data_IF_143658025534
#
_entry.id   IF_143658025534
#
_cell.length_a   1.000
_cell.length_b   1.000
_cell.length_c   1.000
_cell.angle_alpha   90.00
_cell.angle_beta   90.00
_cell.angle_gamma   90.00
#
_symmetry.space_group_name_H-M   'P 1'
#
loop_
_entity.id
_entity.type
_entity.pdbx_description
1 polymer ?
#
# COMPACT_ATOMS: atom_id res chain seq x y z
N UNK A 1 31.56 17.55 61.52
CA UNK A 1 31.42 18.02 60.19
C UNK A 1 30.99 16.81 59.13
N UNK A 2 29.46 16.33 59.43
CA UNK A 2 28.59 16.66 58.77
C UNK A 2 28.64 16.72 57.09
N UNK A 3 28.28 15.15 57.00
CA UNK A 3 27.66 15.02 55.42
C UNK A 3 26.92 15.91 54.70
N UNK A 4 27.56 15.89 53.21
CA UNK A 4 26.94 16.04 52.24
C UNK A 4 28.15 16.01 51.15
N UNK A 5 28.18 14.89 50.08
CA UNK A 5 28.38 15.02 48.72
C UNK A 5 28.07 13.64 47.98
N UNK A 6 26.95 13.09 48.63
CA UNK A 6 26.95 11.61 47.75
C UNK A 6 25.14 11.42 47.67
N UNK A 7 24.79 12.56 47.31
CA UNK A 7 23.44 12.44 46.39
C UNK A 7 23.31 13.58 44.80
N UNK A 8 24.52 13.41 44.64
CA UNK A 8 24.48 14.21 43.01
C UNK A 8 25.40 13.34 42.09
N UNK A 9 25.52 12.37 41.83
CA UNK A 9 26.03 11.05 40.76
C UNK A 9 24.58 10.20 40.67
N UNK A 10 23.82 10.12 41.27
CA UNK A 10 22.65 8.73 41.12
C UNK A 10 21.81 9.54 39.57
N UNK A 11 22.16 10.41 39.69
CA UNK A 11 21.05 10.67 38.03
C UNK A 11 21.48 10.65 37.02
N UNK A 12 22.62 10.68 36.77
CA UNK A 12 23.13 10.16 35.42
C UNK A 12 23.61 8.86 35.15
N UNK A 13 22.52 7.62 34.64
CA UNK A 13 22.32 7.28 33.45
C UNK A 13 20.72 6.43 33.92
N UNK A 14 19.70 6.95 33.14
CA UNK A 14 19.08 6.81 31.92
C UNK A 14 20.14 7.07 30.57
N UNK A 15 20.50 6.06 30.25
CA UNK A 15 20.85 5.95 28.90
C UNK A 15 19.10 6.31 28.39
N UNK A 16 18.67 7.08 27.47
CA UNK A 16 17.83 6.91 26.52
C UNK A 16 18.17 5.82 25.77
N UNK A 17 18.09 4.55 25.57
CA UNK A 17 17.97 3.57 24.53
C UNK A 17 17.31 4.39 23.17
N UNK A 18 18.55 4.87 22.57
CA UNK A 18 17.39 5.33 21.11
C UNK A 18 17.25 3.93 20.63
N UNK A 19 15.64 4.65 20.46
CA UNK A 19 14.93 3.53 19.64
C UNK A 19 15.52 3.52 18.07
N UNK A 20 15.29 1.93 18.06
CA UNK A 20 16.02 1.14 17.15
C UNK A 20 15.50 2.18 15.79
N UNK A 21 16.34 2.40 14.66
CA UNK A 21 15.78 3.26 13.59
C UNK A 21 14.71 2.17 13.21
N UNK A 22 13.90 2.60 12.51
CA UNK A 22 13.22 1.83 11.40
C UNK A 22 13.90 1.18 10.26
N UNK A 23 13.73 0.10 9.36
CA UNK A 23 14.21 -0.26 8.41
C UNK A 23 13.93 -0.87 7.46
N UNK A 24 14.16 -0.13 6.18
CA UNK A 24 13.26 -0.22 5.05
C UNK A 24 13.74 -0.95 4.02
N UNK A 25 13.39 -2.12 3.15
CA UNK A 25 13.88 -3.06 2.17
C UNK A 25 13.08 -1.87 0.61
N UNK A 26 14.64 -1.04 0.11
CA UNK A 26 14.20 -1.10 -1.35
C UNK A 26 14.55 -1.55 -2.04
N UNK A 27 13.48 -2.25 -2.91
CA UNK A 27 13.11 -2.87 -3.93
C UNK A 27 12.80 -2.38 -5.21
N UNK A 28 13.67 -2.47 -6.19
CA UNK A 28 14.00 -1.65 -7.28
C UNK A 28 14.15 -2.77 -8.92
N UNK A 29 14.14 -4.06 -8.82
CA UNK A 29 14.47 -4.86 -10.23
C UNK A 29 12.90 -4.44 -10.96
N UNK A 30 13.48 -4.49 -12.53
CA UNK A 30 13.27 -4.58 -13.64
C UNK A 30 12.72 -5.74 -14.15
N UNK A 31 11.30 -6.09 -14.49
CA UNK A 31 11.67 -7.06 -15.56
C UNK A 31 11.50 -6.35 -17.08
N UNK A 32 10.33 -5.34 -17.04
CA UNK A 32 10.01 -4.55 -17.94
C UNK A 32 11.21 -3.09 -18.18
N UNK A 33 10.11 -2.12 -18.98
CA UNK A 33 11.07 -0.59 -18.68
C UNK A 33 11.90 -0.10 -17.50
N UNK A 34 12.95 -0.16 -18.23
CA UNK A 34 13.74 0.38 -16.35
C UNK A 34 14.23 2.51 -16.68
N UNK A 35 13.41 2.87 -15.78
CA UNK A 35 13.25 4.32 -15.35
C UNK A 35 14.71 4.85 -14.95
N UNK A 36 15.25 5.95 -15.45
CA UNK A 36 16.36 6.35 -15.15
C UNK A 36 16.27 7.32 -13.93
N UNK A 37 15.29 7.60 -13.48
CA UNK A 37 14.96 8.36 -12.05
C UNK A 37 15.13 7.05 -10.51
N UNK A 38 15.36 5.90 -10.99
CA UNK A 38 15.63 4.71 -9.64
C UNK A 38 16.58 5.18 -8.84
N UNK A 39 18.12 5.37 -9.74
CA UNK A 39 19.11 5.75 -9.00
C UNK A 39 19.08 6.80 -7.92
N UNK A 40 17.87 7.91 -8.28
CA UNK A 40 17.96 9.19 -7.63
C UNK A 40 16.99 9.20 -6.81
N UNK A 41 16.12 8.24 -7.01
CA UNK A 41 14.96 7.96 -5.79
C UNK A 41 15.61 6.88 -4.86
N UNK A 42 16.32 6.49 -4.93
CA UNK A 42 17.17 5.24 -4.26
C UNK A 42 18.11 5.88 -3.15
N UNK A 43 18.49 7.37 -4.07
CA UNK A 43 19.65 7.98 -2.92
C UNK A 43 18.81 9.10 -2.08
N UNK A 44 17.48 9.42 -2.86
CA UNK A 44 16.85 10.76 -1.95
C UNK A 44 16.05 9.92 -0.95
N UNK A 45 15.90 8.49 -1.53
CA UNK A 45 14.50 7.69 0.18
C UNK A 45 15.47 7.60 1.05
N UNK A 46 16.86 7.24 0.59
CA UNK A 46 17.97 7.05 1.65
C UNK A 46 18.17 8.10 2.38
N UNK A 47 19.02 9.26 2.05
CA UNK A 47 18.99 10.89 2.38
C UNK A 47 18.44 11.65 3.35
N UNK A 48 16.80 10.76 2.79
CA UNK A 48 16.17 11.88 3.60
C UNK A 48 15.78 10.81 5.08
N UNK A 49 15.98 9.53 4.95
CA UNK A 49 16.20 8.73 5.85
C UNK A 49 17.26 8.73 7.20
N UNK A 50 18.23 8.95 6.44
CA UNK A 50 19.98 9.27 7.27
C UNK A 50 20.02 10.67 7.60
N UNK A 51 19.16 11.26 7.09
CA UNK A 51 18.92 13.11 7.55
C UNK A 51 20.20 13.79 6.92
N UNK A 52 20.86 13.24 5.74
CA UNK A 52 21.76 13.60 4.80
C UNK A 52 20.91 14.88 3.80
N UNK A 53 20.22 14.15 3.45
CA UNK A 53 19.38 15.40 2.79
C UNK A 53 17.89 16.04 3.86
N UNK A 54 17.89 17.15 4.25
CA UNK A 54 17.07 17.85 4.81
C UNK A 54 16.45 18.83 3.67
N UNK A 55 15.12 18.60 4.43
CA UNK A 55 13.86 19.50 3.77
C UNK A 55 13.71 20.79 4.51
N UNK A 56 13.20 22.03 3.44
CA UNK A 56 12.83 23.08 4.68
C UNK A 56 11.66 22.54 5.20
N UNK A 57 11.08 23.54 6.01
CA UNK A 57 9.99 23.05 7.37
C UNK A 57 8.79 23.66 6.58
N UNK A 58 8.48 24.73 4.93
CA UNK A 58 7.23 24.43 4.09
C UNK A 58 7.18 23.48 2.91
N UNK A 59 7.95 21.94 3.14
CA UNK A 59 8.10 21.19 1.91
C UNK A 59 7.74 19.78 2.99
N UNK A 60 8.35 19.98 4.52
CA UNK A 60 7.64 18.62 5.15
C UNK A 60 6.71 18.80 6.10
N UNK A 61 6.70 17.38 6.54
CA UNK A 61 5.27 17.52 7.96
C UNK A 61 5.71 17.57 8.94
N UNK A 62 5.37 18.20 9.81
CA UNK A 62 6.20 18.73 11.63
C UNK A 62 6.17 16.96 11.74
N UNK A 63 4.97 16.30 11.66
CA UNK A 63 4.89 15.43 12.42
C UNK A 63 5.98 13.71 12.02
N UNK A 64 7.02 14.07 10.82
CA UNK A 64 7.55 13.18 10.06
C UNK A 64 9.04 13.77 10.31
N UNK A 65 8.92 15.04 10.14
CA UNK A 65 10.34 16.20 9.99
C UNK A 65 11.69 15.57 10.65
N UNK A 66 11.12 14.95 12.44
CA UNK A 66 12.44 14.06 12.76
C UNK A 66 12.74 12.20 12.84
N UNK A 67 11.29 12.12 11.89
CA UNK A 67 11.53 10.59 12.05
C UNK A 67 12.81 10.32 10.85
N UNK A 68 13.56 9.33 11.44
CA UNK A 68 14.41 8.84 10.61
C UNK A 68 14.51 7.30 10.37
N UNK A 69 15.26 7.06 9.22
CA UNK A 69 15.19 5.54 9.25
C UNK A 69 16.52 4.89 7.86
N UNK A 70 16.64 3.84 8.19
CA UNK A 70 17.70 3.30 7.70
C UNK A 70 17.31 2.39 6.25
N UNK A 71 17.60 1.81 5.08
CA UNK A 71 17.65 1.31 4.01
C UNK A 71 18.56 0.30 3.74
N UNK A 72 17.80 -0.86 3.41
CA UNK A 72 18.87 -1.69 2.86
C UNK A 72 18.06 -2.11 1.44
N UNK A 73 18.89 -1.61 0.19
CA UNK A 73 18.52 -1.61 -1.40
C UNK A 73 18.68 -2.91 -2.30
N UNK A 74 17.63 -3.65 -2.84
CA UNK A 74 18.56 -4.96 -3.86
C UNK A 74 17.57 -4.82 -4.90
N UNK A 75 17.83 -5.27 -5.97
CA UNK A 75 16.89 -5.66 -7.25
C UNK A 75 17.45 -7.53 -7.37
N UNK A 76 17.94 -7.81 -6.04
CA UNK A 76 18.28 -9.39 -6.17
C UNK A 76 17.09 -9.89 -5.46
N UNK A 77 16.40 -11.00 -6.47
CA UNK A 77 14.66 -11.24 -5.71
C UNK A 77 14.56 -12.50 -4.98
N UNK A 78 16.13 -13.51 -4.88
CA UNK A 78 16.53 -14.40 -4.52
C UNK A 78 16.18 -13.98 -2.54
N UNK A 79 16.20 -12.58 -2.63
CA UNK A 79 16.24 -12.45 -0.80
C UNK A 79 14.94 -12.52 -0.63
N UNK A 80 14.08 -12.02 -1.29
CA UNK A 80 12.53 -12.46 -1.08
C UNK A 80 12.38 -13.90 -0.56
N UNK A 81 12.81 -15.48 -1.16
CA UNK A 81 13.03 -16.40 -0.65
C UNK A 81 13.23 -16.55 0.99
N UNK A 82 13.85 -15.98 1.62
CA UNK A 82 14.09 -15.63 2.77
C UNK A 82 13.02 -15.11 4.03
N UNK A 83 12.09 -15.76 4.06
CA UNK A 83 11.05 -14.74 5.22
C UNK A 83 11.79 -13.89 6.05
N UNK A 84 12.69 -14.36 6.87
CA UNK A 84 13.28 -13.94 7.97
C UNK A 84 13.59 -12.84 7.72
N UNK A 85 14.91 -12.61 6.45
CA UNK A 85 15.39 -11.34 5.80
C UNK A 85 14.18 -10.51 5.75
N UNK A 86 12.73 -11.05 4.69
CA UNK A 86 11.76 -9.37 4.74
C UNK A 86 11.49 -9.44 6.14
N UNK A 87 10.89 -9.83 7.09
CA UNK A 87 10.39 -9.81 8.70
C UNK A 87 11.05 -9.24 9.51
N UNK A 88 12.24 -8.53 8.98
CA UNK A 88 13.32 -7.66 9.59
C UNK A 88 13.33 -6.28 9.36
N UNK A 89 12.36 -5.99 8.27
CA UNK A 89 12.08 -4.52 7.96
C UNK A 89 10.53 -4.21 8.10
N UNK A 90 10.39 -3.08 8.67
CA UNK A 90 9.52 -2.97 9.03
C UNK A 90 8.58 -1.92 8.27
N UNK A 91 9.18 -1.86 6.56
CA UNK A 91 8.60 -1.43 5.47
C UNK A 91 9.51 -1.92 3.91
N UNK A 92 8.42 -2.75 3.21
CA UNK A 92 9.08 -2.81 2.15
C UNK A 92 9.13 -1.83 1.23
N UNK A 93 9.33 -1.10 0.50
CA UNK A 93 9.14 -0.27 -0.78
C UNK A 93 9.37 -1.08 -2.29
N UNK A 94 8.46 -0.82 -2.97
CA UNK A 94 8.93 -0.84 -4.44
C UNK A 94 8.91 0.20 -5.07
N UNK A 95 9.74 0.54 -5.68
CA UNK A 95 10.35 1.83 -6.20
C UNK A 95 10.59 1.66 -7.24
N UNK A 96 9.77 1.93 -8.91
CA UNK A 96 9.82 1.94 -10.21
C UNK A 96 10.06 0.27 -10.29
N UNK A 97 9.51 -0.38 -9.90
CA UNK A 97 9.86 -1.59 -10.31
C UNK A 97 9.05 -1.92 -11.36
N UNK A 98 8.99 -2.50 -12.73
CA UNK A 98 8.41 -3.20 -13.57
C UNK A 98 8.50 -4.41 -14.50
N UNK A 99 7.00 -4.67 -14.72
CA UNK A 99 7.25 -5.89 -15.57
C UNK A 99 6.59 -5.50 -17.27
N UNK A 100 7.12 -6.40 -17.82
CA UNK A 100 5.90 -6.77 -18.83
C UNK A 100 4.64 -7.29 -18.67
N UNK A 101 3.94 -7.25 -19.42
CA UNK A 101 2.43 -7.30 -19.54
C UNK A 101 1.68 -8.01 -20.81
N UNK A 102 1.12 -9.19 -21.31
CA UNK A 102 1.17 -9.84 -20.23
C UNK A 102 2.76 -10.40 -19.95
N UNK A 103 3.22 -10.67 -18.74
CA UNK A 103 4.55 -11.33 -18.39
C UNK A 103 5.19 -12.51 -19.56
N UNK A 104 5.82 -12.82 -20.12
CA UNK A 104 6.39 -13.37 -21.29
C UNK A 104 7.09 -14.37 -20.28
N UNK A 105 8.60 -14.09 -20.20
CA UNK A 105 9.45 -14.74 -19.29
C UNK A 105 9.95 -14.19 -18.07
N UNK A 106 9.65 -14.50 -16.51
CA UNK A 106 10.20 -13.20 -15.48
C UNK A 106 9.23 -12.15 -15.67
N UNK A 107 8.87 -11.81 -13.59
CA UNK A 107 8.48 -11.19 -13.48
C UNK A 107 9.71 -10.39 -12.39
N UNK A 108 9.40 -9.54 -11.57
CA UNK A 108 10.32 -8.95 -10.55
C UNK A 108 10.52 -10.23 -9.46
N UNK A 109 9.50 -11.11 -9.07
CA UNK A 109 9.13 -11.92 -7.95
C UNK A 109 8.87 -13.42 -9.10
N UNK A 110 9.62 -14.26 -8.17
CA UNK A 110 9.18 -15.65 -8.67
C UNK A 110 8.47 -16.15 -7.65
N UNK A 111 7.44 -17.29 -8.21
CA UNK A 111 6.41 -17.84 -7.28
C UNK A 111 6.85 -18.22 -5.90
N UNK A 112 8.64 -18.48 -5.23
CA UNK A 112 8.73 -18.20 -3.91
C UNK A 112 8.56 -17.24 -3.32
N UNK A 113 9.35 -16.08 -4.01
CA UNK A 113 9.35 -14.69 -3.45
C UNK A 113 7.97 -13.89 -3.31
N UNK A 114 6.79 -14.31 -4.53
CA UNK A 114 5.84 -14.08 -4.32
C UNK A 114 5.15 -14.39 -3.00
N UNK A 115 5.28 -15.73 -2.59
CA UNK A 115 4.61 -16.61 -1.18
C UNK A 115 5.06 -15.76 0.17
N UNK A 116 6.55 -15.27 0.07
CA UNK A 116 7.08 -14.70 1.55
C UNK A 116 6.73 -13.34 1.11
N UNK A 117 6.33 -12.54 0.35
CA UNK A 117 6.15 -11.27 0.28
C UNK A 117 4.60 -10.81 0.49
N UNK A 118 3.70 -12.05 0.30
CA UNK A 118 2.01 -12.21 1.05
C UNK A 118 2.40 -12.58 1.84
N UNK A 119 2.92 -13.42 2.62
CA UNK A 119 3.21 -13.24 4.52
C UNK A 119 3.43 -11.92 4.93
N UNK A 120 4.83 -11.47 4.44
CA UNK A 120 4.93 -10.57 5.08
C UNK A 120 4.00 -9.71 5.47
N UNK A 121 3.44 -9.16 4.38
CA UNK A 121 2.17 -8.09 4.32
C UNK A 121 0.67 -9.08 5.59
N UNK A 122 0.59 -10.34 5.21
CA UNK A 122 -0.53 -10.69 6.29
C UNK A 122 -0.12 -10.89 7.60
N UNK A 123 1.30 -10.82 7.96
CA UNK A 123 2.22 -10.74 9.51
C UNK A 123 2.10 -9.09 9.68
N UNK A 124 1.55 -8.09 9.03
CA UNK A 124 1.49 -6.68 9.12
C UNK A 124 2.44 -6.13 8.79
N UNK A 125 3.46 -6.55 8.07
CA UNK A 125 4.02 -5.82 7.13
C UNK A 125 3.81 -4.96 6.60
N UNK A 126 4.56 -3.34 6.48
CA UNK A 126 3.88 -2.30 5.67
C UNK A 126 4.49 -2.34 4.44
N UNK A 127 4.15 -1.60 3.53
CA UNK A 127 4.19 -1.20 2.32
C UNK A 127 3.91 0.38 1.65
N UNK A 128 5.22 0.37 0.76
CA UNK A 128 4.77 1.90 -0.24
C UNK A 128 5.17 1.23 -1.79
N UNK A 129 4.43 1.82 -2.26
CA UNK A 129 4.99 1.43 -3.97
C UNK A 129 5.10 3.23 -4.33
N UNK A 130 6.12 3.38 -5.65
CA UNK A 130 5.81 3.95 -6.07
C UNK A 130 6.45 4.08 -7.88
N UNK A 131 5.39 5.29 -8.23
CA UNK A 131 5.57 5.33 -10.00
C UNK A 131 5.21 3.72 -10.69
N UNK A 132 6.08 3.17 -11.44
CA UNK A 132 5.36 2.19 -12.00
C UNK A 132 5.72 1.09 -11.03
N UNK A 133 5.88 1.06 -9.60
CA UNK A 133 5.11 0.00 -8.73
C UNK A 133 3.90 -0.83 -9.03
N UNK A 134 2.98 0.17 -9.71
CA UNK A 134 1.57 -0.34 -10.04
C UNK A 134 1.86 -1.28 -11.72
N UNK A 135 2.73 -1.20 -12.17
CA UNK A 135 3.11 -1.81 -13.07
C UNK A 135 4.03 -3.31 -13.82
N UNK A 136 4.09 -3.64 -11.94
CA UNK A 136 4.44 -5.42 -12.28
C UNK A 136 3.72 -6.34 -11.17
N UNK A 137 4.45 -7.32 -11.31
CA UNK A 137 3.70 -8.46 -10.51
C UNK A 137 1.72 -8.75 -11.33
N UNK A 138 1.64 -8.15 -12.61
CA UNK A 138 0.07 -8.18 -12.99
C UNK A 138 -0.40 -9.34 -12.83
N UNK A 139 0.55 -10.57 -13.02
CA UNK A 139 -0.28 -12.35 -12.77
C UNK A 139 -0.15 -12.38 -10.96
N UNK A 140 -0.77 -11.75 -10.43
CA UNK A 140 -0.35 -11.85 -8.83
C UNK A 140 -1.79 -11.15 -7.81
N UNK A 141 -2.94 -11.44 -8.22
CA UNK A 141 -3.84 -9.96 -7.84
C UNK A 141 -3.57 -10.06 -6.51
N UNK A 142 -3.07 -10.50 -5.36
CA UNK A 142 -2.86 -9.94 -3.96
C UNK A 142 -2.18 -9.06 -4.14
N UNK A 143 -0.98 -8.83 -4.93
CA UNK A 143 -0.45 -7.45 -5.45
C UNK A 143 -0.96 -6.29 -5.62
N UNK A 144 -1.91 -6.64 -6.73
CA UNK A 144 -3.02 -5.07 -6.89
C UNK A 144 -3.85 -5.54 -6.16
N UNK A 145 -4.21 -5.41 -5.52
CA UNK A 145 -4.68 -5.88 -3.77
C UNK A 145 -3.66 -5.33 -3.28
N UNK A 146 -2.62 -5.33 -2.98
CA UNK A 146 -2.16 -4.57 -1.81
C UNK A 146 -1.30 -3.26 -2.57
N UNK A 147 -1.24 -2.98 -3.54
CA UNK A 147 -0.81 -1.89 -4.28
C UNK A 147 -1.88 -0.63 -4.47
N UNK A 148 -3.50 -1.02 -4.82
CA UNK A 148 -4.54 -1.01 -4.57
C UNK A 148 -4.94 -0.67 -6.39
N UNK A 149 -4.59 -0.76 -7.05
CA UNK A 149 -4.85 -1.22 -8.88
C UNK A 149 -3.48 -1.30 -9.78
N UNK A 150 -3.66 -2.28 -10.76
CA UNK A 150 -2.39 -2.30 -11.86
C UNK A 150 -2.53 -1.17 -12.79
N UNK A 151 -1.81 -1.05 -12.98
CA UNK A 151 -1.80 0.08 -14.48
C UNK A 151 -2.34 -0.42 -15.09
N UNK A 152 -2.54 0.20 -15.89
CA UNK A 152 -3.43 -0.07 -17.45
C UNK A 152 -2.15 1.09 -18.34
N UNK A 153 -2.51 2.28 -18.87
CA UNK A 153 -1.83 2.77 -19.80
C UNK A 153 -1.32 4.44 -19.35
N UNK A 154 -0.57 5.51 -19.90
CA UNK A 154 -0.21 6.52 -19.57
C UNK A 154 -0.57 7.12 -21.32
N UNK A 155 -1.08 8.39 -21.51
CA UNK A 155 0.02 9.31 -23.16
C UNK A 155 0.66 9.74 -22.68
N UNK A 156 1.26 10.46 -23.67
CA UNK A 156 2.52 10.80 -23.75
C UNK A 156 2.74 12.07 -22.89
N UNK A 157 4.10 11.54 -21.74
CA UNK A 157 4.35 12.37 -20.57
C UNK A 157 4.52 13.68 -20.87
N UNK A 158 4.04 14.56 -20.24
CA UNK A 158 3.38 15.92 -20.40
C UNK A 158 4.08 16.51 -19.10
N UNK A 159 3.65 18.10 -19.08
CA UNK A 159 3.20 18.74 -17.56
C UNK A 159 1.66 18.77 -17.52
N UNK A 160 1.33 18.28 -16.07
CA UNK A 160 0.40 18.22 -15.54
C UNK A 160 0.64 19.03 -14.17
N UNK A 161 -0.43 19.68 -13.94
CA UNK A 161 -0.77 20.06 -12.09
C UNK A 161 -1.53 19.05 -11.59
N UNK A 162 -0.87 18.72 -10.39
CA UNK A 162 -1.54 17.65 -9.37
C UNK A 162 -1.87 18.36 -8.41
N UNK A 163 -2.80 17.86 -7.52
CA UNK A 163 -3.26 18.91 -6.52
C UNK A 163 -3.46 17.68 -5.82
N UNK A 164 -3.31 18.17 -4.35
CA UNK A 164 -3.77 17.39 -2.59
C UNK A 164 -5.83 17.22 -2.99
N UNK A 165 -6.09 15.97 -2.36
CA UNK A 165 -7.69 16.36 -2.12
C UNK A 165 -7.92 16.29 -0.81
N UNK A 166 -6.85 16.52 0.12
CA UNK A 166 -6.50 16.73 1.59
C UNK A 166 -5.59 17.16 2.18
N UNK A 167 -5.44 17.93 3.00
CA UNK A 167 -3.65 18.60 3.43
C UNK A 167 -4.00 17.65 5.04
N UNK A 168 -4.48 16.84 5.41
CA UNK A 168 -4.36 15.88 6.76
C UNK A 168 -3.56 14.87 6.50
N UNK A 169 -2.81 14.33 5.47
CA UNK A 169 -1.94 13.06 5.19
C UNK A 169 -0.48 13.79 5.24
N UNK A 170 0.29 13.42 6.17
CA UNK A 170 2.12 14.25 6.05
C UNK A 170 2.60 14.07 4.38
N UNK A 171 2.04 13.16 3.55
CA UNK A 171 2.56 13.10 2.20
C UNK A 171 1.95 14.25 1.34
N UNK A 172 0.64 15.29 1.50
CA UNK A 172 0.22 16.20 1.09
C UNK A 172 0.01 17.14 2.15
N UNK A 173 0.15 17.59 3.30
CA UNK A 173 0.29 18.64 4.30
C UNK A 173 0.73 19.96 3.93
N UNK A 174 1.82 19.69 2.97
CA UNK A 174 2.49 20.75 2.53
C UNK A 174 2.37 21.36 0.90
N UNK A 175 1.60 20.48 0.48
CA UNK A 175 1.09 20.89 -1.00
C UNK A 175 0.34 22.13 -1.53
N UNK A 176 0.47 23.02 -2.10
CA UNK A 176 -0.54 24.26 -2.73
C UNK A 176 -1.61 23.27 -2.66
N UNK A 177 -3.02 24.25 -2.12
CA UNK A 177 -4.32 24.25 -2.66
C UNK A 177 -4.45 23.46 -4.19
N UNK A 178 -4.03 24.88 -5.18
CA UNK A 178 -3.88 24.79 -6.27
C UNK A 178 -3.10 23.78 -6.97
N UNK A 179 -2.48 23.35 -6.23
CA UNK A 179 -0.97 21.38 -6.51
C UNK A 179 -0.20 22.21 -7.12
N UNK A 180 0.60 21.58 -7.78
CA UNK A 180 1.84 21.33 -8.27
C UNK A 180 2.32 21.07 -9.47
N UNK A 181 2.86 21.41 -10.33
CA UNK A 181 3.04 21.66 -11.97
C UNK A 181 4.65 20.70 -12.20
N UNK A 182 3.87 19.22 -12.51
CA UNK A 182 4.90 18.02 -12.47
C UNK A 182 5.11 17.86 -14.09
N UNK A 183 6.32 17.05 -14.90
CA UNK A 183 6.55 16.75 -15.96
C UNK A 183 6.46 14.85 -15.78
N UNK A 184 5.08 14.24 -16.15
CA UNK A 184 4.99 13.07 -15.72
C UNK A 184 3.80 12.20 -16.36
N UNK A 185 4.31 11.13 -16.26
CA UNK A 185 3.23 10.05 -16.94
C UNK A 185 1.68 10.27 -15.87
N UNK A 186 1.10 10.43 -16.72
CA UNK A 186 -0.65 10.34 -15.70
C UNK A 186 -1.09 9.10 -15.94
N UNK A 187 -1.11 8.37 -15.00
CA UNK A 187 -1.37 6.51 -15.18
C UNK A 187 -2.53 6.79 -15.19
N UNK A 188 -3.71 5.87 -15.94
CA UNK A 188 -5.07 5.04 -16.07
C UNK A 188 -4.15 3.45 -15.47
N UNK A 189 -5.28 2.98 -14.76
CA UNK A 189 -5.22 2.01 -14.19
C UNK A 189 -6.27 0.56 -14.57
N UNK A 190 -6.10 -0.35 -13.92
CA UNK A 190 -7.42 -1.50 -14.81
C UNK A 190 -8.70 -1.84 -13.52
N UNK A 191 -8.59 -1.01 -12.25
CA UNK A 191 -9.75 -1.00 -11.56
C UNK A 191 -9.35 0.45 -10.83
N UNK A 192 -10.29 0.87 -10.40
CA UNK A 192 -10.78 1.78 -9.29
C UNK A 192 -10.21 1.36 -7.56
N UNK A 193 -9.31 1.79 -7.38
CA UNK A 193 -8.66 1.89 -5.53
C UNK A 193 -9.66 2.22 -4.73
N UNK A 194 -10.51 2.58 -4.82
CA UNK A 194 -11.69 2.72 -3.65
C UNK A 194 -12.94 1.76 -3.61
N UNK A 195 -12.68 0.76 -4.70
CA UNK A 195 -13.48 -0.58 -5.08
C UNK A 195 -13.38 -1.63 -4.05
N UNK A 196 -11.96 -1.86 -3.50
CA UNK A 196 -11.57 -2.73 -2.43
C UNK A 196 -12.09 -2.93 -1.25
N UNK A 197 -12.25 -3.98 -1.04
CA UNK A 197 -12.74 -4.66 0.06
C UNK A 197 -12.33 -3.74 1.34
N UNK A 198 -11.17 -3.46 1.27
CA UNK A 198 -10.59 -2.23 2.31
C UNK A 198 -10.59 -1.18 1.16
N UNK A 199 -11.16 0.20 1.07
CA UNK A 199 -10.78 1.08 0.07
C UNK A 199 -9.72 1.64 0.35
N UNK A 200 -9.31 1.96 -0.89
CA UNK A 200 -8.51 3.47 -0.47
C UNK A 200 -8.77 4.75 -0.50
N UNK A 201 -7.91 5.22 0.40
CA UNK A 201 -8.30 6.79 0.16
C UNK A 201 -7.22 8.15 -0.14
N UNK A 202 -7.94 8.65 -0.90
CA UNK A 202 -7.36 9.25 -2.34
C UNK A 202 -6.80 10.28 -1.93
N UNK A 203 -5.02 10.79 -1.95
CA UNK A 203 -4.40 11.57 -1.72
C UNK A 203 -4.01 12.90 -2.87
N UNK A 204 -3.80 12.57 -3.66
CA UNK A 204 -3.48 13.16 -5.05
C UNK A 204 -4.57 13.02 -6.14
N UNK A 205 -5.23 14.42 -7.33
CA UNK A 205 -5.05 14.25 -8.33
C UNK A 205 -5.13 14.55 -9.39
N UNK A 206 -5.23 14.98 -10.48
CA UNK A 206 -5.28 16.09 -11.25
C UNK A 206 -5.93 17.02 -11.33
N UNK A 207 -5.44 18.14 -10.99
CA UNK A 207 -6.01 19.61 -11.25
C UNK A 207 -6.45 20.09 -12.48
N UNK A 208 -5.06 19.48 -13.74
CA UNK A 208 -5.36 20.74 -14.60
C UNK A 208 -6.00 19.17 -15.77
N UNK A 209 -6.83 19.75 -16.75
CA UNK A 209 -7.15 18.69 -18.38
C UNK A 209 -5.73 18.42 -18.57
N UNK A 210 -4.98 16.90 -19.41
CA UNK A 210 -4.18 16.54 -20.08
C UNK A 210 -4.57 16.30 -21.25
N UNK A 211 -3.74 16.22 -22.59
CA UNK A 211 -4.04 15.63 -23.86
C UNK A 211 -3.74 14.08 -24.01
N UNK A 212 -4.95 13.35 -23.93
CA UNK A 212 -4.74 12.14 -24.27
C UNK A 212 -5.48 11.73 -25.33
N UNK A 213 -4.70 11.32 -26.98
CA UNK A 213 -5.45 10.69 -27.79
C UNK A 213 -6.02 10.06 -27.98
N UNK A 214 -5.64 8.79 -26.74
CA UNK A 214 -6.26 7.46 -26.85
C UNK A 214 -7.81 7.38 -26.50
N UNK A 215 -8.74 6.55 -27.01
CA UNK A 215 -9.94 6.33 -25.90
C UNK A 215 -9.47 4.70 -26.18
N UNK A 216 -9.80 4.15 -24.75
CA UNK A 216 -9.79 2.69 -24.32
C UNK A 216 -10.93 2.72 -23.79
N UNK A 217 -11.46 1.28 -24.53
CA UNK A 217 -13.02 1.30 -24.41
C UNK A 217 -13.10 -0.08 -23.69
N UNK A 218 -12.02 -0.82 -22.81
CA UNK A 218 -11.93 -1.57 -21.93
C UNK A 218 -12.38 -0.91 -20.11
N UNK A 219 -13.59 -1.49 -19.63
CA UNK A 219 -13.00 -1.58 -18.21
C UNK A 219 -13.71 -0.15 -17.22
N UNK A 220 -11.98 0.15 -17.07
CA UNK A 220 -11.65 1.10 -16.39
C UNK A 220 -11.61 2.91 -17.16
N UNK A 221 -11.49 2.65 -18.64
CA UNK A 221 -11.82 3.78 -19.57
C UNK A 221 -13.07 3.25 -19.99
N UNK A 222 -14.27 4.53 -19.81
CA UNK A 222 -15.52 4.76 -20.87
C UNK A 222 -15.43 5.55 -21.28
N UNK A 223 -14.36 6.13 -22.27
CA UNK A 223 -14.59 7.70 -23.40
C UNK A 223 -13.69 8.70 -22.42
N UNK A 224 -13.54 8.45 -21.04
CA UNK A 224 -13.35 9.62 -20.36
C UNK A 224 -11.73 9.19 -19.22
N UNK A 225 -11.13 10.36 -18.65
CA UNK A 225 -10.26 9.59 -18.10
C UNK A 225 -9.88 8.75 -16.53
N UNK A 226 -11.29 7.81 -16.72
CA UNK A 226 -11.78 6.91 -15.58
C UNK A 226 -12.44 7.77 -14.91
N UNK A 227 -12.52 7.10 -13.41
CA UNK A 227 -13.09 8.00 -12.12
C UNK A 227 -12.41 8.44 -11.78
N UNK A 228 -13.87 9.97 -11.46
CA UNK A 228 -13.51 10.94 -10.80
C UNK A 228 -13.28 11.26 -9.00
N UNK A 229 -12.68 11.69 -8.36
CA UNK A 229 -11.30 12.34 -9.21
C UNK A 229 -10.31 11.06 -9.26
N UNK A 230 -9.57 11.17 -10.55
CA UNK A 230 -8.62 10.79 -10.89
C UNK A 230 -7.57 10.04 -9.79
N UNK A 231 -7.01 8.96 -9.51
CA UNK A 231 -6.41 8.46 -8.12
C UNK A 231 -4.74 8.47 -8.64
N UNK A 232 -4.13 9.75 -8.30
CA UNK A 232 -2.60 9.17 -8.46
C UNK A 232 -1.83 9.18 -7.56
N UNK A 233 -2.65 9.66 -6.00
CA UNK A 233 -1.91 8.83 -4.92
C UNK A 233 -2.80 8.48 -4.19
N UNK A 234 -2.53 7.36 -3.10
CA UNK A 234 -3.54 7.17 -2.31
C UNK A 234 -2.59 6.22 -0.84
N UNK A 235 -3.59 5.96 0.31
CA UNK A 235 -3.12 5.20 0.77
C UNK A 235 -4.43 4.36 1.69
N UNK A 236 -4.28 3.13 2.45
CA UNK A 236 -4.79 1.79 2.60
C UNK A 236 -4.18 1.52 4.26
N UNK A 237 -5.06 1.24 4.91
CA UNK A 237 -4.48 0.68 6.40
C UNK A 237 -5.58 -0.36 6.95
N UNK A 238 -5.12 -1.66 6.72
CA UNK A 238 -5.89 -2.71 7.43
C UNK A 238 -6.96 -3.64 6.55
N UNK A 239 -6.95 -5.18 6.45
CA UNK A 239 -7.29 -6.06 5.14
C UNK A 239 -6.70 -5.30 3.91
N UNK A 240 -5.59 -5.23 3.78
CA UNK A 240 -4.59 -4.75 2.90
C UNK A 240 -4.72 -5.69 1.54
N UNK A 241 -5.19 -7.25 1.62
CA UNK A 241 -4.97 -8.15 0.92
C UNK A 241 -6.63 -9.07 0.85
N UNK A 242 -7.38 -7.80 1.68
CA UNK A 242 -8.87 -8.52 1.60
C UNK A 242 -9.44 -8.76 -0.16
N UNK A 243 -10.25 -9.56 -0.68
CA UNK A 243 -10.89 -9.48 -1.54
C UNK A 243 -12.36 -10.73 -1.44
N UNK A 244 -13.42 -10.22 -1.92
CA UNK A 244 -14.56 -10.35 -1.79
C UNK A 244 -15.45 -10.64 -3.36
N UNK A 245 -16.40 -11.05 -3.71
CA UNK A 245 -17.36 -11.02 -4.68
C UNK A 245 -17.96 -10.05 -5.87
N UNK A 246 -16.87 -8.74 -5.04
CA UNK A 246 -17.28 -8.21 -5.88
C UNK A 246 -16.08 -7.34 -6.25
N UNK A 247 -15.19 -7.44 -6.06
CA UNK A 247 -13.37 -7.39 -6.20
C UNK A 247 -13.46 -7.27 -7.57
N UNK A 248 -12.94 -6.22 -8.32
CA UNK A 248 -12.44 -6.56 -9.85
C UNK A 248 -11.57 -7.54 -10.12
N UNK A 249 -11.88 -7.93 -11.23
CA UNK A 249 -11.60 -9.74 -11.85
C UNK A 249 -10.10 -9.81 -12.09
N UNK A 250 -9.29 -8.20 -12.23
CA UNK A 250 -7.56 -8.19 -12.26
C UNK A 250 -7.12 -8.72 -11.31
N UNK A 251 -7.78 -7.87 -9.93
CA UNK A 251 -7.06 -8.15 -8.89
C UNK A 251 -7.97 -9.46 -7.64
N UNK A 252 -8.97 -10.35 -7.80
CA UNK A 252 -9.62 -11.07 -7.37
C UNK A 252 -9.22 -12.33 -7.86
N UNK A 253 -9.11 -13.59 -7.23
CA UNK A 253 -8.79 -14.58 -7.09
C UNK A 253 -7.34 -14.99 -6.59
N UNK A 254 -6.45 -15.82 -7.13
CA UNK A 254 -5.14 -16.10 -7.10
C UNK A 254 -4.49 -16.28 -8.77
N UNK A 255 -3.25 -15.88 -8.36
CA UNK A 255 -2.33 -15.77 -9.66
C UNK A 255 -0.91 -15.68 -9.13
N UNK A 256 0.14 -16.22 -10.27
CA UNK A 256 1.42 -16.61 -10.00
C UNK A 256 1.39 -17.60 -9.18
N UNK A 257 2.09 -17.99 -7.80
CA UNK A 257 1.47 -19.13 -7.17
C UNK A 257 0.83 -19.72 -6.69
N UNK A 258 -0.56 -19.40 -7.16
CA UNK A 258 -2.10 -19.41 -6.87
C UNK A 258 -2.49 -19.15 -5.69
N UNK A 259 -1.68 -17.70 -5.16
CA UNK A 259 -1.50 -17.11 -3.97
C UNK A 259 -3.26 -16.65 -3.12
N UNK A 260 -3.88 -17.24 -2.83
CA UNK A 260 -4.96 -16.76 -2.16
C UNK A 260 -4.64 -16.64 -0.69
N UNK A 261 -4.28 -15.01 -0.24
CA UNK A 261 -4.17 -14.35 0.66
C UNK A 261 -5.20 -13.38 0.71
N UNK A 262 -5.66 -13.42 2.16
CA UNK A 262 -6.72 -11.97 2.72
C UNK A 262 -5.95 -11.64 4.08
N UNK A 263 -6.41 -10.43 4.72
CA UNK A 263 -5.97 -9.84 5.94
C UNK A 263 -4.87 -9.04 5.45
N UNK A 264 -3.89 -9.01 6.46
CA UNK A 264 -2.82 -7.47 6.46
C UNK A 264 -2.97 -6.31 7.19
N UNK A 265 -2.84 -6.54 8.42
CA UNK A 265 -3.07 -5.24 9.16
C UNK A 265 -2.08 -4.06 9.31
N UNK A 266 -1.23 -4.16 8.27
CA UNK A 266 -0.25 -3.47 8.54
C UNK A 266 -1.33 -1.84 7.38
N UNK A 267 0.06 -0.94 7.01
CA UNK A 267 -0.36 0.50 6.34
C UNK A 267 0.29 -0.13 4.34
N UNK A 268 -0.39 0.79 3.82
CA UNK A 268 -0.03 0.59 2.04
C UNK A 268 -0.22 1.85 1.83
N UNK A 269 0.99 2.81 1.25
CA UNK A 269 0.65 3.99 0.44
C UNK A 269 1.43 3.12 -0.76
N UNK A 270 0.48 4.53 -1.88
CA UNK A 270 1.28 4.58 -2.87
C UNK A 270 1.25 6.03 -3.67
N UNK A 271 1.86 6.18 -4.59
CA UNK A 271 2.57 7.77 -5.45
C UNK A 271 2.34 7.09 -6.94
N UNK A 272 1.88 7.49 -7.84
CA UNK A 272 2.40 7.15 -9.20
C UNK A 272 3.21 7.70 -9.56
N UNK A 273 3.60 9.29 -8.95
CA UNK A 273 4.38 10.32 -9.72
C UNK A 273 5.61 9.74 -9.10
N UNK A 274 6.76 10.44 -10.32
CA UNK A 274 8.41 10.33 -9.64
C UNK A 274 8.76 9.28 -11.29
N UNK A 275 8.33 9.24 -12.22
CA UNK A 275 9.06 8.87 -13.43
C UNK A 275 10.32 9.71 -13.33
N UNK A 276 10.18 10.81 -13.57
CA UNK A 276 11.20 11.62 -14.57
C UNK A 276 11.95 12.48 -13.36
N UNK A 277 13.48 12.03 -13.47
CA UNK A 277 14.62 12.59 -12.76
C UNK A 277 14.41 14.18 -12.04
N UNK A 278 13.82 15.04 -12.73
CA UNK A 278 13.34 16.55 -12.20
C UNK A 278 12.78 16.21 -10.78
N UNK A 279 11.54 15.53 -11.05
CA UNK A 279 10.60 15.86 -10.44
C UNK A 279 11.52 15.10 -8.79
N UNK A 280 12.19 14.77 -8.88
CA UNK A 280 12.88 14.20 -7.04
C UNK A 280 13.94 15.12 -6.82
N UNK A 281 14.16 16.85 -7.65
CA UNK A 281 14.53 17.60 -7.06
C UNK A 281 13.98 18.97 -7.16
N UNK A 282 12.69 18.41 -6.72
CA UNK A 282 11.45 19.42 -6.11
C UNK A 282 11.26 19.31 -4.65
N UNK A 283 11.36 19.83 -3.76
CA UNK A 283 11.18 19.92 -2.49
C UNK A 283 9.81 19.27 -2.21
N UNK A 284 8.92 20.14 -2.79
CA UNK A 284 7.35 19.36 -2.08
C UNK A 284 7.35 17.82 -2.69
N UNK A 285 7.94 17.14 -3.81
CA UNK A 285 7.89 15.99 -4.10
C UNK A 285 8.47 15.32 -3.20
N UNK A 286 10.02 15.98 -2.62
CA UNK A 286 10.86 15.40 -1.60
C UNK A 286 10.01 14.95 -0.03
N UNK A 287 8.81 15.92 0.03
CA UNK A 287 8.32 16.18 1.19
C UNK A 287 7.26 15.43 1.21
N UNK A 288 6.82 14.98 -0.16
CA UNK A 288 5.37 13.66 -0.51
C UNK A 288 6.14 12.54 -0.14
N UNK A 289 6.84 12.13 -0.67
CA UNK A 289 7.92 11.15 -0.53
C UNK A 289 7.99 10.74 1.39
N UNK A 290 9.09 11.94 1.17
CA UNK A 290 8.90 11.55 3.12
C UNK A 290 7.72 11.38 3.97
N UNK A 291 6.49 12.28 3.47
CA UNK A 291 5.42 12.16 4.34
C UNK A 291 4.83 10.63 4.50
N UNK A 292 5.17 10.45 2.86
CA UNK A 292 4.44 8.90 2.31
C UNK A 292 5.06 7.55 3.27
N UNK A 293 6.76 7.41 3.27
CA UNK A 293 6.76 6.50 3.88
C UNK A 293 7.01 7.10 5.68
N UNK A 294 7.15 8.32 5.92
CA UNK A 294 7.19 8.23 7.23
C UNK A 294 5.66 8.01 7.93
N UNK A 295 5.13 7.94 7.32
CA UNK A 295 3.20 7.28 7.69
C UNK A 295 3.15 6.12 7.85
N UNK A 296 3.66 5.27 6.83
CA UNK A 296 3.88 3.76 6.57
C UNK A 296 4.12 3.28 7.74
N UNK A 297 5.71 3.68 8.11
CA UNK A 297 6.61 3.66 9.41
C UNK A 297 6.25 3.85 10.91
N UNK A 298 5.16 4.65 11.06
CA UNK A 298 4.33 5.46 12.03
C UNK A 298 2.92 4.30 12.40
N UNK A 299 3.33 2.93 11.45
CA UNK A 299 1.68 2.17 11.30
C UNK A 299 2.15 1.21 12.98
N UNK A 300 1.25 1.26 13.68
CA UNK A 300 1.15 0.32 15.11
C UNK A 300 1.92 -1.40 14.45
N UNK A 301 1.92 -1.78 14.12
CA UNK A 301 2.45 -3.12 13.22
C UNK A 301 4.22 -2.60 13.03
N UNK A 302 4.63 -1.95 12.88
CA UNK A 302 5.80 -1.56 13.04
C UNK A 302 6.77 -1.98 14.06
N UNK A 303 7.89 -3.24 14.08
CA UNK A 303 8.39 -3.75 14.88
C UNK A 303 9.05 -2.08 15.88
N UNK A 304 9.65 -1.12 15.07
CA UNK A 304 10.23 -0.41 15.93
C UNK A 304 8.67 0.46 16.62
N UNK A 305 7.87 0.71 16.35
CA UNK A 305 6.53 1.32 16.96
C UNK A 305 5.74 0.11 18.22
N UNK A 306 6.46 -0.85 18.11
CA UNK A 306 5.66 -1.84 19.25
C UNK A 306 6.59 -1.59 20.10
N UNK A 307 8.20 -1.35 20.23
CA UNK A 307 8.90 -1.24 21.27
C UNK A 307 8.95 -0.01 22.01
N UNK A 308 8.56 1.39 21.63
CA UNK A 308 8.23 2.67 22.08
C UNK A 308 6.57 2.48 22.92
N UNK A 309 5.57 1.50 22.45
CA UNK A 309 4.63 1.64 23.16
C UNK A 309 4.65 0.95 24.60
N UNK A 310 6.02 -0.62 24.25
CA UNK A 310 5.72 -1.67 25.33
C UNK A 310 6.52 -0.62 26.92
N UNK A 311 6.83 0.03 26.74
CA UNK A 311 8.36 1.19 27.58
C UNK A 311 6.76 2.39 28.23
N UNK A 312 5.48 2.51 27.06
CA UNK A 312 5.33 3.70 28.39
C UNK A 312 4.05 3.00 29.09
N UNK A 313 4.00 1.57 29.40
CA UNK A 313 2.81 0.64 30.03
C UNK A 313 4.01 -0.11 31.23
N UNK A 314 4.58 0.46 31.55
CA UNK A 314 5.21 -0.77 32.68
C UNK A 314 5.34 0.26 33.97
N UNK A 315 4.77 1.68 34.32
CA UNK A 315 4.52 2.77 35.02
C UNK A 315 3.41 2.59 35.53
N UNK A 316 3.00 1.35 35.84
CA UNK A 316 1.65 1.62 36.88
C UNK A 316 1.71 -0.04 37.72
N UNK A 317 2.69 0.71 39.14
CA UNK A 317 2.74 0.22 40.34
C UNK A 317 1.32 -0.47 40.78
N UNK A 318 0.44 -1.24 41.34
CA UNK A 318 -0.13 -1.87 41.97
C UNK A 318 -0.67 -1.14 43.06
N UNK A 319 -1.57 -0.94 42.81
CA UNK A 319 -2.34 -1.00 44.70
C UNK A 319 -3.52 -1.64 45.06
N UNK A 320 -3.01 -2.87 45.86
CA UNK A 320 -3.81 -3.50 46.41
C UNK A 320 -4.79 -3.25 47.07
N UNK A 321 -6.17 -3.53 47.12
CA UNK A 321 -7.18 -3.59 47.99
C UNK A 321 -7.91 -4.59 48.01
N UNK A 322 -7.70 -5.86 48.80
CA UNK A 322 -8.38 -6.86 49.90
C UNK A 322 -9.99 -6.96 49.60
N UNK A 323 -10.24 -7.94 48.76
CA UNK A 323 -12.22 -7.91 48.57
C UNK A 323 -12.74 -9.15 49.72
N UNK A 324 -13.61 -8.52 50.50
CA UNK A 324 -13.63 -9.24 51.36
C UNK A 324 -15.11 -9.77 50.69
N UNK A 325 -15.32 -11.29 51.38
CA UNK A 325 -16.56 -12.38 50.87
C UNK A 325 -17.71 -11.53 51.23
N UNK A 326 -19.23 -11.69 50.50
CA UNK A 326 -20.15 -12.38 51.04
C UNK A 326 -20.94 -13.03 49.74
N UNK A 327 -21.49 -14.30 49.87
CA UNK A 327 -22.69 -15.06 49.39
C UNK A 327 -23.78 -14.23 48.50
N UNK A 328 -24.60 -14.36 47.99
CA UNK A 328 -26.04 -15.39 47.59
C UNK A 328 -26.57 -15.05 46.30
N UNK A 329 -26.82 -16.40 45.97
CA UNK A 329 -28.44 -17.07 45.27
C UNK A 329 -28.64 -16.78 43.83
N UNK A 330 -28.43 -18.04 43.27
CA UNK A 330 -29.00 -18.45 42.03
C UNK A 330 -30.98 -18.29 41.82
N UNK A 331 -31.36 -17.79 40.71
CA UNK A 331 -32.39 -18.58 40.31
C UNK A 331 -32.32 -18.36 38.72
N UNK A 332 -32.31 -19.43 38.40
CA UNK A 332 -32.62 -19.80 36.41
C UNK A 332 -34.27 -19.50 36.00
N UNK A 333 -34.29 -19.29 34.83
CA UNK A 333 -35.80 -19.15 33.77
C UNK A 333 -35.39 -20.09 32.97
N UNK A 334 -35.93 -20.50 32.24
CA UNK A 334 -35.74 -20.91 30.65
C UNK A 334 -37.12 -21.53 29.86
N UNK A 335 -37.33 -21.15 29.14
CA UNK A 335 -38.19 -21.78 28.26
C UNK A 335 -39.96 -20.90 28.02
N UNK A 336 -39.98 -20.65 26.54
CA UNK A 336 -40.82 -21.00 25.71
C UNK A 336 -40.83 -21.58 24.45
N UNK A 337 -40.99 -22.13 23.81
CA UNK A 337 -41.58 -22.70 22.52
C UNK A 337 -42.75 -22.39 21.83
N UNK A 338 -42.38 -22.08 20.83
CA UNK A 338 -43.83 -21.70 19.65
C UNK A 338 -43.91 -22.23 18.41
N UNK A 339 -43.89 -23.21 17.57
CA UNK A 339 -43.62 -23.54 16.36
C UNK A 339 -44.52 -22.53 15.22
N UNK A 340 -44.77 -23.30 13.94
CA UNK A 340 -45.59 -22.90 12.77
C UNK A 340 -44.85 -21.66 12.24
N UNK A 341 -44.62 -21.58 10.96
CA UNK A 341 -45.34 -22.33 9.34
C UNK A 341 -44.15 -22.41 8.81
N UNK A 342 -44.29 -22.85 7.77
CA UNK A 342 -43.36 -23.01 6.17
C UNK A 342 -44.71 -22.67 5.37
N UNK A 343 -44.30 -21.39 3.97
CA UNK A 343 -44.59 -22.33 3.31
C UNK A 343 -43.93 -22.93 1.78
N UNK A 344 -44.91 -23.40 1.15
CA UNK A 344 -44.53 -24.46 -0.37
C UNK A 344 -43.44 -23.63 -1.00
N UNK A 345 -42.48 -25.09 -1.93
CA UNK A 345 -42.31 -25.42 -2.50
C UNK A 345 -43.08 -25.26 -3.77
N UNK A 346 -43.12 -24.51 -5.02
CA UNK A 346 -43.33 -24.58 -6.06
C UNK A 346 -42.19 -24.79 -7.51
N UNK A 347 -42.88 -25.82 -7.65
CA UNK A 347 -42.09 -27.01 -9.10
C UNK A 347 -42.80 -26.50 -10.02
N UNK A 348 -42.37 -26.38 -10.94
CA UNK A 348 -42.78 -26.23 -12.92
C UNK A 348 -41.89 -26.17 -13.93
N UNK A 349 -42.28 -27.06 -15.05
CA UNK A 349 -41.31 -27.98 -15.13
C UNK A 349 -39.92 -28.06 -15.91
N UNK A 350 -39.62 -28.91 -16.17
CA UNK A 350 -38.53 -28.92 -17.57
C UNK A 350 -39.04 -29.51 -18.49
N UNK A 351 -38.74 -29.01 -19.72
CA UNK A 351 -39.85 -29.88 -20.95
C UNK A 351 -38.53 -29.56 -21.84
N UNK A 352 -37.53 -30.56 -23.01
CA UNK A 352 -36.56 -30.93 -23.83
C UNK A 352 -36.61 -30.55 -25.32
N UNK A 353 -36.45 -29.61 -25.75
CA UNK A 353 -35.62 -29.95 -27.34
C UNK A 353 -34.72 -29.21 -27.62
N UNK A 354 -33.88 -29.24 -28.15
CA UNK A 354 -32.95 -29.83 -29.29
C UNK A 354 -32.95 -29.19 -30.54
N UNK A 355 -31.69 -28.89 -31.59
CA UNK A 355 -31.80 -28.60 -32.73
C UNK A 355 -31.70 -27.10 -32.65
N UNK A 356 -30.42 -26.21 -33.84
CA UNK A 356 -29.59 -26.79 -34.49
C UNK A 356 -28.55 -25.86 -34.65
N UNK A 357 -27.21 -27.06 -34.92
CA UNK A 357 -26.23 -27.00 -35.11
C UNK A 357 -25.88 -26.96 -36.93
N UNK A 358 -24.87 -26.25 -37.73
CA UNK A 358 -24.09 -25.78 -38.72
C UNK A 358 -24.99 -24.74 -39.74
N UNK A 359 -23.59 -24.32 -40.52
CA UNK A 359 -23.68 -23.38 -41.65
C UNK A 359 -23.47 -22.32 -42.02
N UNK A 360 -22.42 -21.55 -41.86
CA UNK A 360 -21.39 -21.59 -43.36
C UNK A 360 -20.22 -21.04 -42.92
N UNK A 361 -18.96 -21.54 -43.39
CA UNK A 361 -18.05 -20.84 -43.54
C UNK A 361 -17.80 -19.95 -44.56
N UNK A 362 -16.45 -18.58 -44.29
CA UNK A 362 -16.03 -18.23 -45.25
C UNK A 362 -16.02 -16.68 -46.15
N UNK A 363 -15.79 -15.69 -45.68
CA UNK A 363 -15.25 -14.87 -46.59
C UNK A 363 -14.39 -13.99 -45.97
N UNK A 364 -12.62 -13.95 -46.94
CA UNK A 364 -12.06 -13.22 -47.16
C UNK A 364 -11.65 -12.13 -45.58
N UNK A 365 -10.46 -11.49 -45.40
CA UNK A 365 -8.85 -11.32 -46.13
C UNK A 365 -9.04 -9.70 -46.55
N UNK A 366 -8.36 -8.97 -45.99
CA UNK A 366 -7.27 -7.87 -46.86
C UNK A 366 -8.57 -6.46 -47.10
N UNK A 367 -7.80 -5.38 -46.23
CA UNK A 367 -7.42 -3.73 -46.40
C UNK A 367 -6.24 -3.60 -45.80
N UNK A 368 -5.33 -2.99 -46.24
CA UNK A 368 -4.23 -2.04 -45.71
C UNK A 368 -4.51 -1.36 -44.24
#
# INVERSE_FOLDING_TARGET
MWTSTLALVASALLAAQAAAQPRILLYTKTAGFRHESIPIAIRTITSLGTGSLTLPSSAIDPSISALRWTTVNTEDETQFHNYTFLSQFDAIGFVSTTDQDPPLTGTVLDNQGMRNFARYIQQGGNFFGIHSASATLFGAPFYGRLVGAYFDYHPQIQNVTFKPLSSSHPSTSRWPADGIRIYEEVYNYRSDPRNLPSPANLLVTNASTYEDPRVNAQGFRNGTNGPSPLPTAWWRQGGLLDFNSSTDASVSGGGGANIQASGGPGRSWYTSLGHDSSTWQLDLFRGHIAGGIGWVLQSSTSTTAQTTNATSHSTSSSFTSSSMTSSSTTVPSAKSSASQQLPLIRVLPLTVLVSMLTLLLSSFATVL
#
